data_IF_962690784835
#
_entry.id   IF_962690784835
#
_cell.length_a   1.000
_cell.length_b   1.000
_cell.length_c   1.000
_cell.angle_alpha   90.00
_cell.angle_beta   90.00
_cell.angle_gamma   90.00
#
_symmetry.space_group_name_H-M   'P 1'
#
loop_
_entity.id
_entity.type
_entity.pdbx_description
1 polymer ?
#
# COMPACT_ATOMS: atom_id res chain seq x y z
N UNK A 1 0.59 33.30 7.21
CA UNK A 1 1.28 32.37 7.16
C UNK A 1 0.80 31.19 7.42
N UNK A 2 -0.08 30.67 7.09
CA UNK A 2 -0.97 29.41 7.43
C UNK A 2 -0.45 28.88 6.18
N UNK A 3 0.12 29.03 5.35
CA UNK A 3 0.46 27.72 5.00
C UNK A 3 1.74 26.77 4.62
N UNK A 4 1.66 25.92 5.91
CA UNK A 4 2.23 24.99 6.60
C UNK A 4 1.37 24.03 6.00
N UNK A 5 -0.20 24.34 6.46
CA UNK A 5 -0.80 22.73 5.94
C UNK A 5 -0.62 22.73 5.24
N UNK A 6 -0.82 23.12 3.97
CA UNK A 6 -0.90 22.66 2.48
C UNK A 6 0.58 22.36 2.64
N UNK A 7 1.30 22.50 3.03
CA UNK A 7 2.55 21.90 2.43
C UNK A 7 2.71 20.75 3.02
N UNK A 8 2.53 20.55 4.11
CA UNK A 8 2.02 18.95 4.75
C UNK A 8 1.59 18.40 4.29
N UNK A 9 0.35 18.72 3.51
CA UNK A 9 -0.30 17.60 2.64
C UNK A 9 0.45 17.36 1.35
N UNK A 10 0.71 18.09 0.91
CA UNK A 10 1.88 17.21 -0.39
C UNK A 10 2.78 16.69 -0.20
N UNK A 11 3.64 16.62 1.00
CA UNK A 11 4.83 15.59 1.44
C UNK A 11 4.01 14.63 2.16
N UNK A 12 2.58 14.30 1.99
CA UNK A 12 2.49 13.23 2.52
C UNK A 12 2.61 11.66 1.93
N UNK A 13 3.10 10.83 2.95
CA UNK A 13 3.32 9.64 1.95
C UNK A 13 2.52 9.01 1.47
N UNK A 14 2.88 8.95 0.31
CA UNK A 14 1.95 7.56 -0.38
C UNK A 14 2.25 6.13 -0.39
N UNK A 15 1.29 5.36 -0.40
CA UNK A 15 2.19 3.74 -0.64
C UNK A 15 2.32 3.22 -1.75
N UNK A 16 3.35 3.24 -2.35
CA UNK A 16 3.80 2.83 -3.67
C UNK A 16 3.40 1.05 -4.14
N UNK A 17 2.85 0.22 -4.13
CA UNK A 17 1.92 -0.93 -4.05
C UNK A 17 1.74 -1.03 -5.42
N UNK A 18 1.74 -0.24 -5.94
CA UNK A 18 1.63 -0.27 -7.84
C UNK A 18 2.43 -0.58 -8.03
N UNK A 19 3.94 0.42 -7.76
CA UNK A 19 5.18 0.14 -8.34
C UNK A 19 5.83 -1.08 -7.89
N UNK A 20 5.49 -1.42 -6.90
CA UNK A 20 6.25 -2.48 -6.17
C UNK A 20 5.59 -3.92 -6.69
N UNK A 21 4.16 -3.72 -7.19
CA UNK A 21 3.65 -5.02 -7.76
C UNK A 21 4.32 -5.10 -9.32
N UNK A 22 4.50 -4.23 -9.72
CA UNK A 22 5.14 -4.44 -11.13
C UNK A 22 6.73 -4.31 -11.27
N UNK A 23 7.33 -4.43 -9.71
CA UNK A 23 8.75 -4.53 -9.94
C UNK A 23 8.58 -6.00 -9.22
N UNK A 24 8.00 -7.01 -8.49
CA UNK A 24 7.39 -8.11 -7.91
C UNK A 24 6.75 -8.59 -9.12
N UNK A 25 6.54 -8.45 -10.44
CA UNK A 25 5.36 -9.52 -11.11
C UNK A 25 3.77 -9.77 -11.05
N UNK A 26 3.41 -8.93 -9.60
CA UNK A 26 2.17 -9.03 -9.62
C UNK A 26 1.60 -7.87 -10.75
N UNK A 27 0.73 -8.56 -11.99
CA UNK A 27 -0.10 -8.10 -13.00
C UNK A 27 -0.91 -6.83 -12.70
N UNK A 28 -1.85 -8.18 -12.10
CA UNK A 28 -3.34 -7.51 -11.25
C UNK A 28 -3.56 -7.87 -9.97
N UNK A 29 -4.39 -6.66 -9.25
CA UNK A 29 -4.66 -6.77 -8.21
C UNK A 29 -5.39 -7.81 -7.20
N UNK A 30 -5.80 -8.83 -8.39
CA UNK A 30 -6.16 -9.98 -8.05
C UNK A 30 -5.45 -11.10 -7.66
N UNK A 31 -4.06 -11.06 -7.93
CA UNK A 31 -2.85 -11.88 -7.70
C UNK A 31 -2.42 -11.41 -6.44
N UNK A 32 -2.35 -10.00 -5.92
CA UNK A 32 -2.05 -9.61 -4.88
C UNK A 32 -2.77 -10.06 -3.76
N UNK A 33 -4.29 -9.84 -3.89
CA UNK A 33 -5.11 -10.20 -3.27
C UNK A 33 -5.01 -11.97 -2.92
N UNK A 34 -4.87 -12.63 -3.55
CA UNK A 34 -4.48 -13.85 -3.19
C UNK A 34 -3.19 -14.44 -2.37
N UNK A 35 -1.96 -13.51 -3.02
CA UNK A 35 -1.05 -13.55 -1.85
C UNK A 35 -1.60 -13.25 -0.58
N UNK A 36 -2.01 -11.84 -0.07
CA UNK A 36 -2.77 -11.47 1.17
C UNK A 36 -3.09 -12.84 1.95
N UNK A 37 -4.77 -13.23 0.98
CA UNK A 37 -5.43 -14.33 1.48
C UNK A 37 -4.40 -15.42 1.94
N UNK A 38 -3.22 -15.99 0.82
CA UNK A 38 -2.39 -17.00 1.83
C UNK A 38 -1.57 -16.85 2.61
N UNK A 39 -1.25 -15.82 3.16
CA UNK A 39 -0.90 -15.33 4.47
C UNK A 39 -1.66 -15.26 5.62
N UNK A 40 -3.14 -15.18 5.68
CA UNK A 40 -4.06 -15.13 6.64
C UNK A 40 -4.69 -14.01 6.44
N UNK A 41 -4.63 -13.16 5.48
CA UNK A 41 -4.84 -11.10 6.00
C UNK A 41 -6.41 -11.48 4.96
N UNK A 42 -7.43 -11.01 6.23
CA UNK A 42 -8.59 -11.09 5.79
C UNK A 42 -8.93 -9.21 4.82
N UNK A 43 -9.12 -9.42 3.71
CA UNK A 43 -9.68 -8.30 3.33
C UNK A 43 -10.00 -8.21 2.00
N UNK A 44 -11.34 -7.54 1.82
CA UNK A 44 -11.94 -7.13 0.60
C UNK A 44 -11.21 -7.02 -1.22
N UNK A 45 -11.48 -7.60 -1.88
CA UNK A 45 -11.01 -7.26 -3.22
C UNK A 45 -11.11 -6.21 -3.10
N UNK A 46 -12.10 -5.55 -3.16
CA UNK A 46 -12.82 -3.55 -3.15
C UNK A 46 -12.12 -2.97 -2.59
N UNK A 47 -11.48 -3.64 -1.02
CA UNK A 47 -10.41 -2.82 -0.27
C UNK A 47 -9.40 -2.56 -0.64
N UNK A 48 -8.83 -3.60 -1.21
CA UNK A 48 -7.23 -3.88 -1.97
C UNK A 48 -7.58 -2.93 -2.86
N UNK A 49 -8.31 -3.31 -3.77
CA UNK A 49 -8.37 -2.00 -4.90
C UNK A 49 -8.01 -0.93 -4.43
N UNK A 50 -8.75 -0.03 -3.51
CA UNK A 50 -8.83 1.34 -2.89
C UNK A 50 -7.08 1.47 -2.35
N UNK A 51 -6.79 0.38 -1.76
CA UNK A 51 -5.22 0.50 -1.17
C UNK A 51 -4.21 0.69 -2.19
N UNK A 52 -4.39 0.00 -3.20
CA UNK A 52 -3.46 -0.03 -4.32
C UNK A 52 -3.31 1.49 -4.71
N UNK A 53 -4.62 2.06 -4.62
CA UNK A 53 -4.79 3.30 -5.75
C UNK A 53 -4.99 4.14 -4.81
N UNK A 54 -4.06 4.30 -3.55
CA UNK A 54 -4.17 5.16 -2.54
C UNK A 54 -5.63 5.39 -2.28
N UNK A 55 -6.82 5.43 -2.63
CA UNK A 55 -8.02 5.95 -2.05
C UNK A 55 -8.35 5.82 -0.74
N UNK A 56 -7.77 4.95 0.02
CA UNK A 56 -8.09 4.17 1.08
C UNK A 56 -8.11 5.27 2.54
N UNK A 57 -8.80 5.73 3.51
CA UNK A 57 -7.78 6.56 4.28
C UNK A 57 -7.62 5.55 5.63
N UNK A 58 -7.87 4.26 5.94
CA UNK A 58 -7.62 3.48 6.38
C UNK A 58 -6.82 2.23 6.60
N UNK A 59 -5.68 1.89 7.26
CA UNK A 59 -4.45 1.14 6.57
C UNK A 59 -4.56 0.54 8.00
N UNK A 60 -4.20 -1.07 7.99
CA UNK A 60 -3.66 -1.50 9.66
C UNK A 60 -2.89 -1.97 9.10
N UNK A 61 -2.47 -2.24 10.45
CA UNK A 61 -0.77 -2.79 10.49
C UNK A 61 -0.63 -4.39 9.79
N UNK A 62 -1.49 -5.01 10.27
CA UNK A 62 -0.83 -6.26 9.75
C UNK A 62 -1.21 -6.33 8.09
N UNK A 63 -1.77 -5.44 7.39
CA UNK A 63 -2.21 -4.70 6.23
C UNK A 63 -1.00 -5.03 5.30
N UNK A 64 -0.28 -3.70 6.16
CA UNK A 64 0.89 -3.36 5.52
C UNK A 64 2.18 -4.25 6.15
N UNK A 65 2.30 -5.25 7.52
CA UNK A 65 3.16 -6.11 7.38
C UNK A 65 3.18 -7.28 6.23
N UNK A 66 1.73 -7.53 5.87
CA UNK A 66 0.99 -8.25 4.43
C UNK A 66 1.73 -8.22 3.39
N UNK A 67 1.60 -6.84 2.90
CA UNK A 67 2.80 -6.15 1.87
C UNK A 67 4.21 -6.26 2.22
N UNK A 68 5.05 -6.19 3.37
CA UNK A 68 6.22 -6.15 3.56
C UNK A 68 6.52 -7.49 3.55
N UNK A 69 6.18 -8.28 3.69
CA UNK A 69 6.52 -10.05 3.48
C UNK A 69 6.43 -10.43 2.08
N UNK A 70 5.15 -9.57 1.42
CA UNK A 70 4.95 -10.07 0.11
C UNK A 70 6.09 -9.75 -0.84
N UNK A 71 6.08 -8.49 -0.89
CA UNK A 71 7.19 -8.00 -1.33
C UNK A 71 8.70 -7.64 -1.11
N UNK A 72 8.83 -8.96 0.21
CA UNK A 72 10.13 -8.86 0.83
C UNK A 72 10.69 -7.66 1.38
N UNK A 73 10.14 -6.63 1.96
CA UNK A 73 10.95 -5.39 1.89
C UNK A 73 10.15 -4.60 4.01
N UNK A 74 10.82 -3.46 4.09
CA UNK A 74 10.48 -2.62 5.31
C UNK A 74 8.87 -2.05 5.06
N UNK A 75 8.27 -2.30 6.12
CA UNK A 75 7.10 -1.01 5.93
C UNK A 75 6.98 -0.46 5.53
N UNK A 76 8.58 0.71 5.59
CA UNK A 76 8.65 1.88 5.57
C UNK A 76 9.04 2.14 4.24
N UNK A 77 9.38 0.89 3.24
CA UNK A 77 9.89 0.98 1.90
C UNK A 77 8.38 0.88 1.49
N UNK A 78 7.49 0.69 2.21
CA UNK A 78 6.29 0.45 1.04
C UNK A 78 5.65 2.22 0.80
N UNK A 79 6.09 2.80 1.26
CA UNK A 79 6.09 4.88 1.25
C UNK A 79 6.48 4.80 0.03
N UNK A 80 6.38 5.96 -0.98
CA UNK A 80 7.06 6.87 -1.59
C UNK A 80 7.91 8.13 -0.75
N UNK A 81 8.91 8.13 -0.81
CA UNK A 81 9.36 9.59 0.03
C UNK A 81 9.08 10.63 -0.91
N UNK A 82 8.59 11.95 -0.78
CA UNK A 82 8.61 12.56 -1.43
C UNK A 82 9.15 14.02 -1.19
#
# INVERSE_FOLDING_TARGET
MPKPFKAKKKHQAMLRIDALMQEHGYRFDKDLWRALSALGIDISYSQLTRVVKNSSKHLNVDLLEGFATIFNCKVSELFSAD
#
